data_IF_599064231670
#
_entry.id   IF_599064231670
#
_cell.length_a   1.000
_cell.length_b   1.000
_cell.length_c   1.000
_cell.angle_alpha   90.00
_cell.angle_beta   90.00
_cell.angle_gamma   90.00
#
_symmetry.space_group_name_H-M   'P 1'
#
loop_
_entity.id
_entity.type
_entity.pdbx_description
1 polymer ?
#
# COMPACT_ATOMS: atom_id res chain seq x y z
N UNK A 1 27.93 -60.93 7.95
CA UNK A 1 28.18 -59.82 9.41
C UNK A 1 27.06 -58.78 9.25
N UNK A 2 25.90 -58.63 9.86
CA UNK A 2 25.28 -59.07 10.90
C UNK A 2 25.19 -57.83 11.48
N UNK A 3 24.34 -57.31 12.26
CA UNK A 3 23.39 -57.49 12.73
C UNK A 3 22.12 -56.15 12.88
N UNK A 4 20.88 -56.07 13.08
CA UNK A 4 19.89 -55.70 12.98
C UNK A 4 20.09 -54.44 14.13
N UNK A 5 19.42 -52.95 14.82
CA UNK A 5 18.64 -52.77 15.49
C UNK A 5 17.59 -52.03 15.66
N UNK A 6 16.12 -51.91 15.35
CA UNK A 6 15.08 -50.97 15.58
C UNK A 6 15.31 -50.73 16.79
N UNK A 7 14.67 -49.33 17.32
CA UNK A 7 14.52 -48.66 18.80
C UNK A 7 13.10 -48.44 18.60
N UNK A 8 12.40 -49.44 19.64
CA UNK A 8 11.22 -49.68 19.67
C UNK A 8 10.56 -48.46 21.03
N UNK A 9 9.63 -47.35 21.13
CA UNK A 9 8.72 -47.01 21.59
C UNK A 9 9.03 -46.54 23.50
N UNK A 10 8.80 -45.59 23.13
CA UNK A 10 8.55 -45.13 25.01
C UNK A 10 7.08 -43.95 24.62
N UNK A 11 6.13 -44.51 24.55
CA UNK A 11 4.65 -44.27 25.11
C UNK A 11 4.59 -44.06 26.75
N UNK A 12 4.14 -42.52 26.73
CA UNK A 12 4.01 -42.44 28.51
C UNK A 12 2.60 -42.43 28.62
N UNK A 13 1.52 -42.99 29.40
CA UNK A 13 0.08 -42.60 29.80
C UNK A 13 0.48 -41.66 30.79
N UNK A 14 -0.22 -40.76 30.71
CA UNK A 14 -0.86 -39.40 31.94
C UNK A 14 -2.18 -39.83 32.14
N UNK A 15 -2.54 -40.44 33.47
CA UNK A 15 -3.77 -40.96 34.06
C UNK A 15 -4.21 -39.34 34.63
N UNK A 16 -5.60 -39.31 34.23
CA UNK A 16 -6.03 -38.46 35.59
C UNK A 16 -6.41 -37.21 35.76
N UNK A 17 -7.57 -36.65 34.85
CA UNK A 17 -8.52 -35.64 35.56
C UNK A 17 -9.80 -35.95 34.70
N UNK A 18 -10.20 -36.47 35.35
CA UNK A 18 -12.14 -36.36 35.20
C UNK A 18 -12.69 -35.21 35.70
N UNK A 19 -12.91 -34.71 34.14
CA UNK A 19 -13.97 -33.21 34.45
C UNK A 19 -15.54 -33.55 33.99
N UNK A 20 -16.47 -33.54 35.15
CA UNK A 20 -17.59 -33.80 34.94
C UNK A 20 -18.17 -32.75 34.30
N UNK A 21 -18.49 -33.69 32.92
CA UNK A 21 -19.11 -33.14 31.76
C UNK A 21 -20.45 -32.96 32.05
N UNK A 22 -21.37 -31.93 32.11
CA UNK A 22 -22.53 -31.45 31.92
C UNK A 22 -23.92 -32.19 30.83
N UNK A 23 -24.70 -33.23 31.61
CA UNK A 23 -25.23 -34.30 30.50
C UNK A 23 -25.97 -33.42 29.52
N UNK A 24 -25.95 -33.73 28.42
CA UNK A 24 -26.09 -32.64 27.12
C UNK A 24 -28.22 -33.30 27.34
N UNK A 25 -28.89 -32.34 27.16
CA UNK A 25 -30.08 -32.47 27.20
C UNK A 25 -30.59 -32.99 26.44
N UNK A 26 -31.82 -34.39 26.44
CA UNK A 26 -32.43 -35.35 24.99
C UNK A 26 -33.28 -34.27 24.65
N UNK A 27 -32.49 -34.56 22.71
CA UNK A 27 -33.07 -33.57 22.01
C UNK A 27 -34.37 -33.66 21.71
N UNK A 28 -35.81 -32.95 22.23
CA UNK A 28 -37.09 -33.68 21.54
C UNK A 28 -37.09 -33.53 20.29
N UNK A 29 -37.82 -34.58 19.82
CA UNK A 29 -38.14 -34.73 18.20
C UNK A 29 -38.80 -33.49 17.91
N UNK A 30 -38.39 -33.02 17.42
CA UNK A 30 -39.36 -31.81 16.52
C UNK A 30 -40.35 -32.33 15.81
N UNK A 31 -41.60 -31.76 16.14
CA UNK A 31 -42.58 -32.60 14.99
C UNK A 31 -42.66 -31.88 13.77
N UNK A 32 -42.49 -32.50 12.77
CA UNK A 32 -42.31 -32.00 11.29
C UNK A 32 -43.65 -30.82 11.38
N UNK A 33 -43.68 -29.84 11.28
CA UNK A 33 -44.99 -28.94 10.73
C UNK A 33 -45.40 -29.16 9.22
N UNK A 34 -46.80 -29.04 9.09
CA UNK A 34 -47.31 -29.74 7.69
C UNK A 34 -46.59 -28.56 6.60
N UNK A 35 -45.91 -29.71 5.41
CA UNK A 35 -45.70 -28.72 4.43
C UNK A 35 -47.03 -27.51 3.99
N UNK A 36 -46.79 -26.52 4.52
CA UNK A 36 -48.04 -25.84 3.36
C UNK A 36 -47.35 -25.65 2.09
N UNK A 37 -47.85 -25.78 1.03
CA UNK A 37 -47.52 -26.03 -0.55
C UNK A 37 -47.94 -24.30 -0.65
N UNK A 38 -47.12 -23.22 0.15
CA UNK A 38 -46.70 -22.29 -0.67
C UNK A 38 -47.03 -22.06 -1.87
N UNK A 39 -48.07 -21.35 -2.70
CA UNK A 39 -48.08 -20.64 -4.11
C UNK A 39 -46.32 -19.96 -4.60
N UNK A 40 -46.49 -20.97 -5.84
CA UNK A 40 -45.17 -20.58 -6.68
C UNK A 40 -44.37 -19.50 -6.21
N UNK A 41 -43.24 -19.64 -5.60
CA UNK A 41 -42.91 -18.37 -4.95
C UNK A 41 -41.64 -17.89 -5.39
N UNK A 42 -41.29 -18.90 -7.15
CA UNK A 42 -40.15 -18.22 -8.14
C UNK A 42 -40.67 -16.91 -8.52
N UNK A 43 -41.99 -16.19 -8.55
CA UNK A 43 -42.21 -14.83 -8.85
C UNK A 43 -41.92 -14.26 -7.71
N UNK A 44 -42.26 -14.01 -6.51
CA UNK A 44 -41.93 -13.41 -5.39
C UNK A 44 -40.71 -13.09 -5.15
N UNK A 45 -39.91 -14.40 -5.26
CA UNK A 45 -38.13 -14.40 -5.20
C UNK A 45 -37.65 -13.20 -6.06
N UNK A 46 -37.89 -14.17 -8.02
CA UNK A 46 -37.29 -12.97 -8.49
C UNK A 46 -37.57 -11.17 -8.50
N UNK A 47 -39.06 -11.35 -8.02
CA UNK A 47 -39.38 -9.87 -7.61
C UNK A 47 -38.26 -9.15 -6.11
N UNK A 48 -38.13 -10.12 -5.46
CA UNK A 48 -37.39 -9.65 -4.76
C UNK A 48 -35.91 -9.64 -4.42
N UNK A 49 -35.51 -10.21 -5.38
CA UNK A 49 -34.15 -9.98 -5.80
C UNK A 49 -33.88 -9.13 -6.59
N UNK A 50 -34.52 -8.52 -7.71
CA UNK A 50 -34.94 -7.10 -8.38
C UNK A 50 -35.03 -6.26 -7.95
N UNK A 51 -35.81 -6.17 -6.60
CA UNK A 51 -36.34 -4.74 -6.18
C UNK A 51 -35.66 -4.80 -4.40
N UNK A 52 -35.42 -6.08 -4.16
CA UNK A 52 -35.09 -5.96 -2.71
C UNK A 52 -36.23 -6.14 -1.78
N UNK A 53 -35.57 -6.39 -0.43
CA UNK A 53 -36.55 -6.80 0.51
C UNK A 53 -37.04 -5.06 1.04
N UNK A 54 -38.13 -5.36 1.82
CA UNK A 54 -38.66 -4.15 2.31
C UNK A 54 -37.56 -3.37 3.26
N UNK A 55 -37.64 -2.07 2.97
CA UNK A 55 -36.65 -1.69 4.31
C UNK A 55 -35.09 -1.71 3.54
N UNK A 56 -34.71 -2.63 2.50
CA UNK A 56 -33.39 -2.47 2.03
C UNK A 56 -32.96 -1.26 0.81
N UNK A 57 -31.71 -0.49 1.65
CA UNK A 57 -30.90 0.20 0.46
C UNK A 57 -31.15 0.03 -1.42
N UNK A 58 -31.21 -1.35 -1.37
CA UNK A 58 -31.62 -1.76 -2.87
C UNK A 58 -32.98 -1.40 -3.20
N UNK A 59 -33.87 -1.47 -2.12
CA UNK A 59 -35.61 -1.38 -2.67
C UNK A 59 -35.40 0.43 -2.55
N UNK A 60 -35.18 0.92 -2.01
CA UNK A 60 -35.08 2.52 -1.94
C UNK A 60 -34.26 3.12 -2.84
N UNK A 61 -33.00 2.55 -3.83
CA UNK A 61 -33.09 2.73 -5.01
C UNK A 61 -33.67 2.24 -6.22
N UNK A 62 -34.48 0.95 -5.85
CA UNK A 62 -35.35 0.63 -6.91
C UNK A 62 -36.64 1.57 -6.78
N UNK A 63 -37.50 2.04 -5.55
CA UNK A 63 -38.47 2.83 -5.83
C UNK A 63 -37.85 4.19 -6.06
N UNK A 64 -36.88 4.58 -5.95
CA UNK A 64 -36.51 5.98 -6.25
C UNK A 64 -36.39 6.16 -7.82
N UNK A 65 -35.81 4.94 -8.57
CA UNK A 65 -36.07 4.83 -9.65
C UNK A 65 -37.47 4.68 -10.67
N UNK A 66 -38.13 4.17 -10.06
CA UNK A 66 -39.53 3.85 -10.50
C UNK A 66 -40.46 4.75 -9.80
N UNK A 67 -40.03 6.12 -9.52
CA UNK A 67 -40.58 6.83 -8.41
C UNK A 67 -42.05 7.48 -9.58
N UNK A 68 -41.51 7.64 -10.84
CA UNK A 68 -42.25 8.60 -11.67
C UNK A 68 -43.37 7.04 -12.30
N UNK A 69 -43.54 6.36 -11.78
CA UNK A 69 -44.38 5.08 -12.54
C UNK A 69 -45.42 4.61 -11.10
N UNK A 70 -45.32 5.56 -9.98
CA UNK A 70 -45.86 5.21 -8.62
C UNK A 70 -47.79 6.70 -8.88
N UNK A 71 -48.34 6.13 -8.41
CA UNK A 71 -49.81 6.20 -8.98
C UNK A 71 -50.06 7.56 -7.93
N UNK A 72 -49.46 7.74 -6.48
CA UNK A 72 -49.86 8.37 -5.98
C UNK A 72 -48.50 9.86 -6.22
N UNK A 73 -47.56 9.47 -7.29
CA UNK A 73 -46.39 10.31 -6.96
C UNK A 73 -47.10 11.37 -8.11
N UNK A 74 -46.95 12.44 -7.49
CA UNK A 74 -47.70 13.91 -8.06
C UNK A 74 -45.94 14.64 -8.10
N UNK A 75 -45.36 14.70 -9.60
CA UNK A 75 -44.06 14.80 -10.01
C UNK A 75 -44.74 16.63 -10.57
N UNK A 76 -43.86 16.98 -9.84
CA UNK A 76 -44.10 18.48 -10.41
C UNK A 76 -43.02 18.92 -11.52
N UNK A 77 -43.07 19.40 -12.61
CA UNK A 77 -42.35 20.23 -13.80
C UNK A 77 -41.25 20.06 -13.03
N UNK A 78 -40.52 21.09 -12.23
CA UNK A 78 -39.84 21.97 -11.17
C UNK A 78 -38.78 19.86 -10.45
N UNK A 79 -39.26 19.05 -10.05
CA UNK A 79 -38.83 17.69 -9.24
C UNK A 79 -38.65 17.32 -10.38
N UNK A 80 -38.77 16.99 -11.95
CA UNK A 80 -38.31 16.69 -13.03
C UNK A 80 -37.15 17.04 -13.60
N UNK A 81 -37.00 17.98 -13.18
CA UNK A 81 -35.75 19.01 -13.80
C UNK A 81 -34.01 18.06 -13.44
N UNK A 82 -33.28 17.73 -13.95
CA UNK A 82 -32.67 16.70 -13.53
C UNK A 82 -31.34 17.79 -13.13
N UNK A 83 -31.21 17.75 -12.05
CA UNK A 83 -30.35 18.19 -11.39
C UNK A 83 -29.26 18.94 -11.82
N UNK A 84 -28.96 20.23 -12.22
CA UNK A 84 -27.69 21.01 -12.53
C UNK A 84 -27.88 21.12 -14.12
N UNK A 85 -28.89 20.72 -15.17
CA UNK A 85 -28.91 21.33 -15.85
C UNK A 85 -30.51 21.81 -16.55
N UNK A 86 -30.18 23.42 -16.22
CA UNK A 86 -31.02 24.58 -16.73
C UNK A 86 -30.15 24.61 -18.18
N UNK A 87 -31.37 24.50 -18.76
CA UNK A 87 -31.29 24.76 -20.36
C UNK A 87 -30.55 25.68 -21.27
N UNK A 88 -29.17 26.54 -20.40
CA UNK A 88 -28.50 27.73 -20.49
C UNK A 88 -27.40 27.26 -21.09
N UNK A 89 -27.20 26.66 -22.30
CA UNK A 89 -26.32 26.62 -22.77
C UNK A 89 -25.37 25.78 -22.71
N UNK A 90 -24.02 25.27 -23.24
CA UNK A 90 -23.02 25.21 -22.33
C UNK A 90 -22.92 25.72 -21.02
N UNK A 91 -22.20 24.72 -20.02
CA UNK A 91 -22.28 25.13 -18.51
C UNK A 91 -21.27 26.70 -18.50
N UNK A 92 -19.90 25.96 -19.71
CA UNK A 92 -18.94 27.34 -19.78
C UNK A 92 -19.28 27.82 -20.54
N UNK A 93 -20.59 28.34 -20.88
CA UNK A 93 -21.33 29.54 -22.06
C UNK A 93 -21.86 30.61 -21.17
N UNK A 94 -21.95 30.54 -20.06
CA UNK A 94 -22.64 31.28 -18.77
C UNK A 94 -21.40 32.22 -18.46
N UNK A 95 -22.12 33.98 -19.20
CA UNK A 95 -21.46 34.95 -19.02
C UNK A 95 -20.91 35.46 -17.40
N UNK A 96 -21.71 35.00 -16.09
CA UNK A 96 -21.10 34.79 -14.98
C UNK A 96 -19.21 33.80 -15.01
N UNK A 97 -20.22 32.83 -15.48
CA UNK A 97 -18.77 31.64 -15.23
C UNK A 97 -17.40 32.03 -16.00
N UNK A 98 -17.85 32.76 -17.24
CA UNK A 98 -16.79 33.08 -18.19
C UNK A 98 -16.34 34.64 -17.54
N UNK A 99 -17.10 35.48 -16.61
CA UNK A 99 -16.40 36.23 -15.95
C UNK A 99 -15.62 35.94 -14.42
N UNK A 100 -15.73 34.88 -14.02
CA UNK A 100 -14.97 34.04 -12.87
C UNK A 100 -14.02 33.60 -13.55
N UNK A 101 -13.75 33.28 -14.55
CA UNK A 101 -12.51 32.71 -15.41
C UNK A 101 -11.14 33.86 -15.99
N UNK A 102 -12.24 35.05 -16.61
CA UNK A 102 -11.16 36.18 -16.71
C UNK A 102 -11.26 36.92 -15.55
N UNK A 103 -11.42 36.64 -13.92
CA UNK A 103 -10.90 37.32 -12.96
C UNK A 103 -9.39 36.60 -12.49
N UNK A 104 -8.61 37.53 -12.98
CA UNK A 104 -6.86 36.65 -12.64
C UNK A 104 -6.67 36.00 -11.52
N UNK A 105 -7.26 37.19 -10.58
CA UNK A 105 -6.93 36.77 -8.98
C UNK A 105 -7.75 36.42 -8.41
N UNK A 106 -8.91 35.74 -8.84
CA UNK A 106 -9.67 34.38 -8.38
C UNK A 106 -9.37 33.18 -9.00
N UNK A 107 -8.39 33.39 -10.01
CA UNK A 107 -7.91 32.25 -10.94
C UNK A 107 -7.15 31.84 -10.51
N UNK A 108 -6.04 32.72 -9.68
CA UNK A 108 -5.22 32.31 -8.93
C UNK A 108 -5.19 32.30 -7.75
N UNK A 109 -6.33 32.47 -7.08
CA UNK A 109 -6.84 31.99 -5.48
C UNK A 109 -7.04 30.61 -5.69
N UNK A 110 -7.92 30.37 -6.51
CA UNK A 110 -8.42 28.71 -6.55
C UNK A 110 -7.57 27.56 -7.55
N UNK A 111 -6.32 28.40 -7.85
CA UNK A 111 -5.29 27.72 -8.49
C UNK A 111 -4.74 27.20 -7.02
N UNK A 112 -4.25 28.40 -6.24
CA UNK A 112 -3.82 28.68 -5.04
C UNK A 112 -4.59 27.84 -3.54
N UNK A 113 -5.73 27.70 -3.73
CA UNK A 113 -6.77 26.65 -3.27
C UNK A 113 -6.45 24.82 -3.44
N UNK A 114 -6.37 25.00 -4.89
CA UNK A 114 -6.28 23.51 -5.51
C UNK A 114 -5.42 22.75 -4.52
N UNK A 115 -3.94 23.69 -5.22
CA UNK A 115 -2.72 23.53 -5.18
C UNK A 115 -2.49 23.13 -3.20
N UNK A 116 -3.36 24.05 -2.39
CA UNK A 116 -3.29 24.15 -1.15
C UNK A 116 -4.02 22.77 -0.30
N UNK A 117 -5.19 22.57 -1.42
CA UNK A 117 -6.09 21.08 -0.87
C UNK A 117 -5.53 19.75 -1.82
N UNK A 118 -4.64 19.82 -2.64
CA UNK A 118 -3.89 18.88 -3.50
C UNK A 118 -2.58 18.20 -2.20
N UNK A 119 -1.86 19.36 -1.66
CA UNK A 119 -1.01 19.76 -0.38
C UNK A 119 -0.59 19.02 0.51
N UNK A 120 -2.33 18.87 1.26
CA UNK A 120 -2.98 18.53 2.47
C UNK A 120 -3.31 17.07 2.25
N UNK A 121 -3.51 17.02 1.23
CA UNK A 121 -3.79 15.36 0.85
C UNK A 121 -3.35 14.03 -0.02
N UNK A 122 -1.93 14.53 -0.86
CA UNK A 122 -1.45 13.64 -1.34
C UNK A 122 -0.72 13.09 -0.16
N UNK A 123 -1.29 11.78 -0.20
CA UNK A 123 -0.84 10.53 0.37
C UNK A 123 0.24 10.37 -1.20
N UNK A 124 1.23 10.05 -1.09
CA UNK A 124 2.11 9.58 -2.20
C UNK A 124 2.18 8.07 -2.69
N UNK A 125 1.19 7.26 -1.76
CA UNK A 125 0.55 6.27 -2.39
C UNK A 125 -0.93 6.82 -2.96
N UNK A 126 -1.28 5.95 -4.10
CA UNK A 126 -2.54 5.85 -4.47
C UNK A 126 -3.75 4.87 -3.73
N UNK A 127 -4.42 6.24 -3.65
CA UNK A 127 -5.80 5.18 -2.26
C UNK A 127 -6.50 3.71 -2.96
N UNK A 128 -5.55 3.22 -3.96
CA UNK A 128 -6.33 1.88 -4.36
C UNK A 128 -5.38 0.82 -3.78
N UNK A 129 -4.03 1.28 -3.68
CA UNK A 129 -3.13 0.64 -3.09
C UNK A 129 -3.19 0.34 -1.42
N UNK A 130 -3.49 1.43 -0.64
CA UNK A 130 -3.71 1.74 0.67
C UNK A 130 -4.83 0.86 1.18
N UNK A 131 -6.39 0.97 0.47
CA UNK A 131 -7.41 0.14 0.52
C UNK A 131 -7.20 -1.08 0.56
N UNK A 132 -6.25 -2.04 -0.25
CA UNK A 132 -5.90 -2.97 -0.95
C UNK A 132 -5.12 -3.86 0.60
N UNK A 133 -3.78 -2.28 1.01
CA UNK A 133 -3.10 -2.85 2.00
C UNK A 133 -3.90 -3.02 3.65
N UNK A 134 -4.56 -2.63 4.08
CA UNK A 134 -5.60 -1.80 4.97
C UNK A 134 -6.72 -3.34 4.84
N UNK A 135 -6.96 -3.69 3.88
CA UNK A 135 -8.10 -4.72 3.97
C UNK A 135 -7.23 -6.26 4.15
N UNK A 136 -6.01 -6.62 3.91
CA UNK A 136 -5.39 -7.49 3.51
C UNK A 136 -4.59 -7.36 5.04
N UNK A 137 -4.62 -6.72 6.13
CA UNK A 137 -4.65 -6.80 7.16
C UNK A 137 -2.40 -7.48 7.56
N UNK A 138 -1.70 -6.41 7.04
CA UNK A 138 -0.11 -6.40 6.84
C UNK A 138 -0.16 -6.14 8.74
N UNK A 139 1.26 -6.99 8.83
CA UNK A 139 1.22 -7.21 10.16
C UNK A 139 2.05 -6.12 10.17
N UNK A 140 2.19 -4.89 11.43
CA UNK A 140 2.15 -3.79 11.85
C UNK A 140 4.19 -3.77 11.71
N UNK A 141 4.77 -4.78 12.66
CA UNK A 141 6.14 -4.88 12.50
C UNK A 141 6.67 -5.66 11.59
N UNK A 142 6.08 -6.28 10.20
CA UNK A 142 6.70 -6.38 9.29
C UNK A 142 7.15 -5.39 8.70
N UNK A 143 6.15 -4.21 8.59
CA UNK A 143 6.10 -2.92 7.75
C UNK A 143 7.33 -2.03 8.53
N UNK A 144 7.59 -2.27 9.63
CA UNK A 144 8.54 -1.32 10.17
C UNK A 144 10.37 -1.52 10.12
N UNK A 145 10.21 -3.22 10.15
CA UNK A 145 11.67 -3.56 9.76
C UNK A 145 12.00 -3.20 8.73
N UNK A 146 11.53 -3.82 7.38
CA UNK A 146 11.52 -3.22 6.04
C UNK A 146 12.04 -1.87 5.67
N UNK A 147 10.99 -1.06 6.36
CA UNK A 147 11.25 0.67 6.15
C UNK A 147 12.51 0.61 7.01
N UNK A 148 12.70 0.25 8.15
CA UNK A 148 14.18 0.84 8.76
C UNK A 148 15.09 0.16 7.90
N UNK A 149 15.27 -0.89 7.31
CA UNK A 149 16.37 -1.11 6.57
C UNK A 149 16.27 -0.38 4.96
N UNK A 150 15.20 0.04 5.00
CA UNK A 150 14.83 0.57 3.52
C UNK A 150 15.78 2.44 4.15
N UNK A 151 15.13 2.64 5.11
CA UNK A 151 15.72 4.09 5.50
C UNK A 151 17.53 4.07 5.98
N UNK A 152 17.80 3.13 6.42
CA UNK A 152 19.02 2.92 6.57
C UNK A 152 20.12 2.41 5.08
N UNK A 153 19.35 1.94 4.20
CA UNK A 153 19.76 2.04 2.72
C UNK A 153 19.68 3.48 2.21
N UNK A 154 19.01 4.21 2.90
CA UNK A 154 18.55 5.88 2.02
C UNK A 154 19.08 6.43 3.17
N UNK A 155 20.01 6.37 4.17
CA UNK A 155 21.49 7.56 4.69
C UNK A 155 22.42 7.44 3.88
N UNK A 156 22.57 8.63 3.67
CA UNK A 156 23.83 8.88 2.95
C UNK A 156 24.95 8.48 3.48
N UNK A 157 25.85 7.48 2.87
CA UNK A 157 26.90 7.01 3.89
C UNK A 157 27.90 8.14 3.88
N UNK A 158 27.79 9.25 5.36
CA UNK A 158 28.18 10.27 5.40
C UNK A 158 29.61 10.13 6.31
N UNK A 159 30.57 8.86 6.21
CA UNK A 159 31.28 8.29 6.76
C UNK A 159 32.42 8.72 6.23
N UNK A 160 32.70 8.54 5.26
CA UNK A 160 34.24 9.08 4.27
C UNK A 160 35.07 9.77 3.00
N UNK A 161 33.89 10.73 3.24
CA UNK A 161 34.30 12.31 2.01
C UNK A 161 34.85 13.46 2.96
N UNK A 162 34.51 13.65 4.24
CA UNK A 162 34.83 15.33 5.03
C UNK A 162 36.48 15.01 5.38
N UNK A 163 37.07 14.49 5.57
CA UNK A 163 38.37 14.53 5.72
C UNK A 163 39.75 14.78 4.82
N UNK A 164 39.54 14.77 3.79
CA UNK A 164 40.46 14.99 2.62
C UNK A 164 40.83 16.50 2.17
N UNK A 165 40.11 17.81 2.41
CA UNK A 165 39.94 19.13 2.18
C UNK A 165 40.07 19.75 3.28
N UNK A 166 41.24 20.24 4.01
CA UNK A 166 41.25 21.58 3.73
C UNK A 166 42.95 21.39 4.43
N UNK A 167 43.94 20.61 4.55
CA UNK A 167 45.09 20.70 5.86
C UNK A 167 46.56 20.45 4.20
N UNK A 168 46.60 20.40 3.47
CA UNK A 168 47.65 19.83 2.49
C UNK A 168 47.79 20.61 1.09
N UNK A 169 46.89 21.60 0.84
CA UNK A 169 47.58 22.82 -0.19
C UNK A 169 48.69 23.32 -0.13
N UNK A 170 49.62 22.94 0.83
CA UNK A 170 50.76 24.08 1.38
C UNK A 170 52.25 22.93 1.38
N UNK A 171 52.13 22.30 1.04
CA UNK A 171 54.03 21.52 0.81
C UNK A 171 54.07 21.92 -0.73
N UNK A 172 55.29 22.91 -0.31
CA UNK A 172 56.10 23.44 -1.10
C UNK A 172 57.16 22.47 -1.87
N UNK A 173 56.93 22.13 -2.97
CA UNK A 173 58.30 21.13 -3.85
C UNK A 173 59.23 21.64 -3.50
N UNK A 174 59.85 21.03 -2.89
CA UNK A 174 61.56 21.00 -2.26
C UNK A 174 62.59 20.23 -3.20
N UNK A 175 62.82 20.35 -4.20
CA UNK A 175 63.60 19.55 -5.44
C UNK A 175 65.25 19.83 -4.71
N UNK A 176 65.49 18.37 -3.87
CA UNK A 176 66.64 18.23 -3.47
C UNK A 176 66.97 16.93 -3.57
N UNK A 177 67.80 16.18 -4.78
CA UNK A 177 68.05 14.97 -4.49
C UNK A 177 68.70 14.42 -3.58
N UNK A 178 68.68 13.50 -2.90
CA UNK A 178 69.37 12.66 -2.01
C UNK A 178 69.33 11.55 -2.13
N UNK A 179 69.96 10.58 -2.71
CA UNK A 179 70.12 8.95 -3.38
C UNK A 179 70.73 8.28 -1.88
N UNK A 180 69.67 7.76 -1.58
CA UNK A 180 70.31 6.78 -0.48
C UNK A 180 68.93 5.47 -0.09
N UNK A 181 69.49 4.54 -0.91
CA UNK A 181 69.15 2.94 -0.83
C UNK A 181 68.28 2.70 0.44
N UNK A 182 67.26 2.75 0.94
CA UNK A 182 66.46 1.69 1.69
C UNK A 182 65.40 0.90 1.45
N UNK A 183 65.39 -0.42 1.75
CA UNK A 183 64.35 -1.44 1.00
C UNK A 183 63.24 -1.33 2.21
N UNK A 184 62.29 -0.69 2.20
CA UNK A 184 61.02 -0.84 3.28
C UNK A 184 60.47 -1.64 1.78
N UNK A 185 60.30 -3.10 2.50
CA UNK A 185 58.98 -4.17 1.99
C UNK A 185 57.70 -3.08 2.30
N UNK A 186 57.11 -2.85 1.49
CA UNK A 186 55.73 -1.96 2.13
C UNK A 186 55.34 -3.32 1.56
N UNK A 187 54.00 -3.57 2.93
CA UNK A 187 52.78 -4.37 3.13
C UNK A 187 52.21 -3.34 2.91
N UNK A 188 51.45 -3.83 0.99
CA UNK A 188 50.42 -3.72 0.63
C UNK A 188 49.34 -3.79 1.56
N UNK A 189 49.29 -2.88 2.27
CA UNK A 189 47.46 -3.14 3.36
C UNK A 189 46.28 -2.81 2.23
N UNK A 190 45.74 -3.54 1.86
CA UNK A 190 44.43 -3.98 1.16
C UNK A 190 43.43 -3.09 1.68
N UNK A 191 43.71 -1.62 1.46
CA UNK A 191 42.35 -0.51 1.85
C UNK A 191 40.83 -0.96 1.12
N UNK A 192 40.29 -2.34 2.25
CA UNK A 192 38.82 -2.40 1.50
C UNK A 192 37.90 -0.91 1.72
N UNK A 193 38.13 -0.31 0.51
CA UNK A 193 36.97 0.60 0.22
C UNK A 193 35.56 0.04 0.23
N UNK A 194 34.92 0.51 1.25
CA UNK A 194 33.70 0.12 1.58
C UNK A 194 32.56 0.73 0.31
N UNK A 195 32.82 0.20 -0.49
CA UNK A 195 31.92 0.85 -1.27
C UNK A 195 30.12 0.18 -1.10
N UNK A 196 29.51 1.85 -0.92
CA UNK A 196 28.55 0.91 -0.20
C UNK A 196 27.34 0.36 -1.29
N UNK A 197 26.71 -0.42 -0.64
CA UNK A 197 26.13 -1.44 -2.01
C UNK A 197 25.61 -0.81 -2.58
N UNK A 198 25.60 -0.96 -4.17
CA UNK A 198 24.57 -0.67 -5.27
C UNK A 198 23.38 -0.19 -5.00
N UNK A 199 22.37 -1.75 -4.80
CA UNK A 199 21.25 -2.18 -4.68
C UNK A 199 21.01 -2.71 -3.44
N UNK A 200 19.93 -2.51 -2.65
CA UNK A 200 18.95 -3.30 -1.59
C UNK A 200 18.54 -4.18 -2.20
N UNK A 201 18.39 -5.13 -1.48
CA UNK A 201 18.23 -7.26 -2.06
C UNK A 201 17.20 -7.53 -0.66
N UNK A 202 16.37 -7.83 -1.17
CA UNK A 202 15.52 -8.55 -0.48
C UNK A 202 14.98 -9.99 -1.24
N UNK A 203 15.10 -10.62 -0.10
CA UNK A 203 14.67 -12.72 -0.75
C UNK A 203 13.33 -12.38 -0.31
N UNK A 204 12.41 -12.68 -0.96
CA UNK A 204 10.88 -13.07 -0.10
C UNK A 204 10.06 -13.97 -1.41
N UNK A 205 9.69 -14.73 -0.12
CA UNK A 205 8.88 -16.27 -1.76
C UNK A 205 7.60 -15.76 -1.59
N UNK A 206 6.99 -14.79 -0.72
CA UNK A 206 5.73 -14.60 -0.28
C UNK A 206 5.57 -13.66 -0.99
N UNK A 207 4.74 -13.39 -2.23
CA UNK A 207 4.12 -12.80 -3.32
C UNK A 207 3.37 -11.69 -2.98
N UNK A 208 2.61 -11.80 -1.55
CA UNK A 208 1.86 -10.46 -0.43
C UNK A 208 3.15 -9.55 -0.04
N UNK A 209 4.34 -9.68 0.26
CA UNK A 209 5.39 -9.34 0.47
C UNK A 209 6.37 -8.21 -0.07
N UNK A 210 6.23 -8.61 -1.17
CA UNK A 210 6.68 -7.94 -2.72
C UNK A 210 5.91 -7.53 -2.54
N UNK A 211 4.80 -7.57 -2.91
CA UNK A 211 3.71 -6.17 -3.50
C UNK A 211 3.52 -5.28 -1.77
N UNK A 212 3.67 -5.41 -1.21
CA UNK A 212 4.23 -4.43 0.04
C UNK A 212 5.97 -3.23 -0.13
N UNK A 213 6.48 -4.58 -0.44
CA UNK A 213 7.69 -3.70 -0.80
C UNK A 213 7.81 -3.21 -1.75
N UNK A 214 7.32 -2.94 -2.77
CA UNK A 214 7.27 -2.38 -4.07
C UNK A 214 6.16 -0.88 -4.26
N UNK A 215 5.32 -1.39 -3.23
CA UNK A 215 4.30 -0.07 -2.67
C UNK A 215 4.90 0.93 -1.96
N UNK A 216 5.66 0.37 -0.86
CA UNK A 216 6.75 1.11 -0.12
C UNK A 216 8.15 1.63 -0.91
N UNK A 217 8.25 1.00 -2.03
CA UNK A 217 9.96 2.06 -2.94
C UNK A 217 9.05 2.91 -3.58
N UNK A 218 7.72 2.72 -3.81
CA UNK A 218 7.07 3.76 -4.70
C UNK A 218 6.47 4.86 -3.89
N UNK A 219 6.27 4.64 -2.38
CA UNK A 219 5.61 5.90 -1.56
C UNK A 219 7.18 6.79 -1.35
N UNK A 220 8.38 6.00 -1.59
CA UNK A 220 9.61 6.76 -1.03
C UNK A 220 10.12 7.27 -3.03
N UNK A 221 9.20 7.23 -3.72
CA UNK A 221 9.72 7.86 -5.27
C UNK A 221 11.10 6.66 -5.61
N UNK A 222 11.25 5.06 -5.18
CA UNK A 222 12.22 4.29 -5.70
C UNK A 222 11.98 3.41 -6.49
N UNK A 223 12.44 3.23 -7.50
CA UNK A 223 12.53 1.95 -8.49
C UNK A 223 12.75 0.49 -7.41
N UNK A 224 11.89 -0.20 -8.06
CA UNK A 224 12.07 -1.44 -7.96
C UNK A 224 11.46 -2.71 -8.74
N UNK A 225 12.33 -3.46 -8.73
CA UNK A 225 12.24 -4.86 -9.44
C UNK A 225 12.33 -6.22 -9.13
N UNK A 226 10.94 -7.20 -9.43
CA UNK A 226 11.00 -7.93 -9.04
C UNK A 226 11.88 -9.47 -9.85
N UNK A 227 12.87 -9.52 -9.87
CA UNK A 227 13.52 -10.92 -10.15
C UNK A 227 12.83 -12.18 -9.38
N UNK A 228 12.70 -13.18 -10.32
CA UNK A 228 12.25 -14.78 -9.82
C UNK A 228 13.46 -15.69 -10.88
N UNK A 229 13.79 -16.36 -9.43
CA UNK A 229 14.42 -17.38 -9.79
C UNK A 229 14.32 -18.86 -10.07
N UNK A 230 14.81 -19.62 -10.55
CA UNK A 230 14.26 -20.94 -10.76
C UNK A 230 13.84 -21.13 -9.68
N UNK A 231 14.27 -21.49 -8.87
CA UNK A 231 13.63 -21.94 -7.62
C UNK A 231 12.39 -21.75 -6.82
N UNK A 232 12.05 -20.40 -7.52
CA UNK A 232 10.58 -20.04 -7.23
C UNK A 232 10.87 -19.15 -6.24
N UNK A 233 11.95 -18.98 -5.69
CA UNK A 233 12.52 -17.34 -4.69
C UNK A 233 12.54 -16.81 -5.71
N UNK A 234 11.92 -15.26 -4.84
CA UNK A 234 12.49 -14.06 -5.90
C UNK A 234 12.61 -13.25 -4.74
N UNK A 235 13.51 -11.96 -5.60
CA UNK A 235 14.21 -10.81 -5.09
C UNK A 235 13.40 -9.25 -5.74
N UNK A 236 13.36 -8.82 -4.50
CA UNK A 236 13.06 -7.34 -4.85
C UNK A 236 14.42 -6.30 -4.49
N UNK A 237 14.80 -6.37 -5.81
CA UNK A 237 15.96 -4.81 -6.03
C UNK A 237 15.61 -3.63 -6.18
N UNK A 238 16.01 -2.82 -5.26
CA UNK A 238 15.93 -1.25 -4.83
C UNK A 238 16.94 -1.05 -5.67
N UNK A 239 16.56 0.23 -6.36
CA UNK A 239 17.64 1.16 -7.27
C UNK A 239 17.74 2.41 -5.99
N UNK A 240 18.82 2.59 -5.80
CA UNK A 240 19.33 4.01 -4.54
C UNK A 240 18.89 5.55 -5.55
N UNK A 241 19.09 5.29 -6.94
CA UNK A 241 19.21 6.58 -8.20
C UNK A 241 17.88 6.50 -8.00
N UNK A 242 17.22 8.22 -7.65
CA UNK A 242 15.71 8.67 -7.88
C UNK A 242 15.60 8.93 -9.37
N UNK A 243 14.94 8.43 -10.38
CA UNK A 243 14.33 8.75 -11.08
C UNK A 243 14.43 10.13 -11.77
N UNK A 244 15.19 10.86 -11.88
CA UNK A 244 15.01 12.09 -12.40
C UNK A 244 14.05 12.81 -13.05
N UNK A 245 13.40 12.24 -13.56
CA UNK A 245 12.60 12.57 -14.60
C UNK A 245 10.96 12.53 -14.14
N UNK A 246 10.75 11.73 -12.74
CA UNK A 246 9.72 11.32 -11.64
C UNK A 246 10.18 12.34 -10.44
N UNK A 247 11.10 13.22 -10.25
CA UNK A 247 11.57 13.55 -9.12
C UNK A 247 11.40 15.49 -8.83
N UNK A 248 11.25 16.12 -9.81
CA UNK A 248 11.65 17.38 -10.59
C UNK A 248 9.77 17.93 -9.54
N UNK A 249 9.09 17.33 -9.30
CA UNK A 249 7.86 17.75 -8.42
C UNK A 249 7.75 17.28 -7.16
N UNK A 250 8.35 16.15 -6.80
CA UNK A 250 8.09 15.30 -5.46
C UNK A 250 9.13 15.66 -4.18
N UNK A 251 8.33 16.56 -3.58
CA UNK A 251 8.59 16.63 -2.36
C UNK A 251 8.70 15.08 -1.55
N UNK A 252 9.84 14.98 -0.90
CA UNK A 252 10.16 13.65 0.06
C UNK A 252 9.07 13.69 0.49
N UNK A 253 8.45 12.58 1.14
CA UNK A 253 7.20 12.47 2.36
C UNK A 253 7.69 12.62 3.61
N UNK A 254 7.33 13.55 3.99
CA UNK A 254 6.97 14.10 5.75
C UNK A 254 6.72 13.17 6.30
N UNK A 255 6.21 11.89 6.34
CA UNK A 255 5.48 10.94 6.96
C UNK A 255 5.98 9.56 6.89
N UNK A 256 6.00 8.67 7.51
CA UNK A 256 6.88 7.32 7.11
C UNK A 256 5.76 6.55 6.37
N UNK A 257 6.02 6.09 5.82
CA UNK A 257 5.33 4.53 5.23
C UNK A 257 4.46 3.87 6.44
N UNK A 258 4.83 3.54 7.36
CA UNK A 258 4.08 3.44 8.41
C UNK A 258 2.79 4.01 8.90
N UNK A 259 3.28 5.25 9.37
CA UNK A 259 2.22 6.38 9.54
C UNK A 259 1.24 6.91 8.39
N UNK A 260 1.51 6.85 7.53
CA UNK A 260 0.69 7.02 6.59
C UNK A 260 -0.50 5.77 5.99
N UNK A 261 0.35 4.46 6.02
CA UNK A 261 -0.93 3.27 5.90
C UNK A 261 -1.93 3.46 7.65
N UNK A 262 -1.66 3.18 9.13
CA UNK A 262 -2.16 3.35 9.92
C UNK A 262 -2.44 4.18 10.76
#
# INVERSE_FOLDING_TARGET
>A
MEFYLAGESHEQPTEGAESLTPSKPLAKKKKKKPKNWLPRDSLAKRYRLLVGKEGSRRRQRWDNNHLSQHPLAILYKEDLMMPGYVESGPFWSQPEIMALVEDEELFDMAQAFHQQVVQVNSSHLPHSAMRSLRKKHVPQGMIAEYEQELMEFLAPSTSLTEEVSEASLGCVFDPYEGDEELGQEDEDEDLYIDVAPEFLIWQTNNPFVRYVLHVMCHYYCLQSFTNHDEDGSSVVVVHPDHDPELTNDYEQPQMTFFEALF
#
